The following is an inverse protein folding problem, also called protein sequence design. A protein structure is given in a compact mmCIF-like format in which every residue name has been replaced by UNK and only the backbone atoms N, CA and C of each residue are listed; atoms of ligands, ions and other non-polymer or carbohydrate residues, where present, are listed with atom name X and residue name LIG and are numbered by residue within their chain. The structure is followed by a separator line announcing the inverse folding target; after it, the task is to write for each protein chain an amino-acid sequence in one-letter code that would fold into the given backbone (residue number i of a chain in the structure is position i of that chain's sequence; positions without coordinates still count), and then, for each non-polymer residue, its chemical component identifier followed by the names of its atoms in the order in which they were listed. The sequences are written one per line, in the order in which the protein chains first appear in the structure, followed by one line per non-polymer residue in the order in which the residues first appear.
data_IF_167783043888
#
_entry.id   IF_167783043888
#
_cell.length_a   1.000
_cell.length_b   1.000
_cell.length_c   1.000
_cell.angle_alpha   90.00
_cell.angle_beta   90.00
_cell.angle_gamma   90.00
#
_symmetry.space_group_name_H-M   'P 1'
#
loop_
_entity.id
_entity.type
_entity.pdbx_description
1 polymer ?
#
# COMPACT_ATOMS: atom_id res chain seq x y z
N UNK A 1 -1.09 15.65 25.45
CA UNK A 1 -2.87 15.76 25.14
C UNK A 1 -2.58 15.59 23.38
N UNK A 2 -2.75 14.26 23.38
CA UNK A 2 -2.90 13.79 22.09
C UNK A 2 -4.69 13.83 21.76
N UNK A 3 -5.04 14.41 20.84
CA UNK A 3 -6.74 14.43 20.88
C UNK A 3 -6.24 13.25 19.29
N UNK A 4 -6.93 11.90 19.50
CA UNK A 4 -6.88 11.14 18.57
C UNK A 4 -8.13 11.54 18.06
N UNK A 5 -8.12 11.57 17.13
CA UNK A 5 -9.06 11.74 15.82
C UNK A 5 -9.09 10.09 15.76
N UNK A 6 -9.77 9.01 16.86
CA UNK A 6 -10.42 7.79 16.67
C UNK A 6 -11.31 7.79 16.16
N UNK A 7 -12.77 8.75 15.76
CA UNK A 7 -13.45 8.78 14.99
C UNK A 7 -13.57 8.33 13.77
N UNK A 8 -12.38 8.09 12.87
CA UNK A 8 -12.53 8.15 11.67
C UNK A 8 -11.88 6.96 11.17
N UNK A 9 -13.05 6.20 10.73
CA UNK A 9 -12.98 5.46 9.68
C UNK A 9 -11.82 5.11 9.03
N UNK A 10 -10.98 4.66 9.16
CA UNK A 10 -9.35 4.36 7.77
C UNK A 10 -9.47 3.16 6.68
N UNK A 11 -9.81 4.34 5.67
CA UNK A 11 -9.87 3.00 4.30
C UNK A 11 -8.34 3.27 4.06
N UNK A 12 -7.47 1.77 3.87
CA UNK A 12 -6.61 1.91 3.04
C UNK A 12 -6.90 0.70 1.78
N UNK A 13 -6.61 2.05 0.65
CA UNK A 13 -6.31 1.28 -0.99
C UNK A 13 -5.03 0.91 -0.90
N UNK A 14 -4.27 0.00 -1.77
CA UNK A 14 -3.10 -0.06 -2.07
C UNK A 14 -3.83 -0.65 -3.78
N UNK A 15 -2.59 0.05 -4.59
CA UNK A 15 -2.98 -0.44 -5.79
C UNK A 15 -1.75 -0.80 -6.77
N UNK A 16 -1.69 -2.31 -6.86
CA UNK A 16 -0.37 -2.55 -7.58
C UNK A 16 -0.51 -2.68 -9.17
N UNK A 17 0.21 -2.41 -10.08
CA UNK A 17 -0.07 -1.98 -11.32
C UNK A 17 1.38 -1.79 -12.36
N UNK A 18 1.34 -2.35 -13.41
CA UNK A 18 2.62 -1.46 -14.14
C UNK A 18 1.46 -0.27 -15.30
N UNK A 19 2.22 0.33 -15.33
CA UNK A 19 1.97 1.94 -15.79
C UNK A 19 1.38 1.74 -17.27
N UNK A 20 1.80 0.69 -17.99
CA UNK A 20 1.45 0.14 -19.36
C UNK A 20 0.37 -0.40 -19.39
N UNK A 21 0.27 -1.22 -18.32
CA UNK A 21 -1.30 -2.55 -18.41
C UNK A 21 -2.06 -1.72 -19.08
N UNK A 22 -2.93 -2.07 -20.06
CA UNK A 22 -4.14 -1.39 -20.51
C UNK A 22 -5.41 -1.34 -19.53
N UNK A 23 -5.66 -2.51 -18.32
CA UNK A 23 -6.73 -2.74 -17.71
C UNK A 23 -6.33 -1.38 -16.14
N UNK A 24 -5.01 -1.27 -16.16
CA UNK A 24 -4.85 -0.33 -15.31
C UNK A 24 -4.80 1.00 -15.89
N UNK A 25 -4.20 1.31 -16.80
CA UNK A 25 -4.56 2.66 -17.70
C UNK A 25 -6.47 2.77 -17.61
N UNK A 26 -7.08 1.54 -17.95
CA UNK A 26 -8.62 2.13 -17.68
C UNK A 26 -9.00 2.62 -16.72
N UNK A 27 -8.53 1.87 -15.28
CA UNK A 27 -8.70 1.84 -13.88
C UNK A 27 -8.67 3.19 -13.69
N UNK A 28 -7.21 4.01 -13.38
CA UNK A 28 -6.41 5.15 -13.20
C UNK A 28 -7.57 6.18 -14.12
N UNK A 29 -7.84 5.98 -15.37
CA UNK A 29 -8.49 6.61 -16.11
C UNK A 29 -9.77 7.07 -15.98
N UNK A 30 -10.62 5.97 -15.69
CA UNK A 30 -12.15 6.21 -15.08
C UNK A 30 -12.26 6.43 -13.95
N UNK A 31 -11.06 7.08 -12.97
CA UNK A 31 -11.43 7.56 -11.74
C UNK A 31 -10.91 9.00 -11.95
N UNK A 32 -10.29 9.40 -12.62
CA UNK A 32 -10.07 10.77 -13.37
C UNK A 32 -11.36 11.57 -13.36
N UNK A 33 -11.80 11.40 -14.30
CA UNK A 33 -12.78 12.16 -15.43
C UNK A 33 -14.16 12.21 -14.54
N UNK A 34 -14.13 12.36 -13.28
CA UNK A 34 -14.94 12.73 -12.48
C UNK A 34 -16.36 12.01 -12.97
N UNK A 35 -16.75 11.12 -13.49
CA UNK A 35 -17.40 9.92 -13.76
C UNK A 35 -17.80 9.23 -12.52
N UNK A 36 -19.06 9.42 -12.82
CA UNK A 36 -19.72 8.67 -11.26
C UNK A 36 -19.70 7.13 -10.88
N UNK A 37 -18.50 7.23 -10.45
CA UNK A 37 -17.75 5.71 -10.07
C UNK A 37 -16.04 6.07 -9.77
N UNK A 38 -15.57 7.20 -9.85
CA UNK A 38 -14.36 7.65 -9.46
C UNK A 38 -13.83 7.37 -7.64
N UNK A 39 -12.89 6.81 -7.33
CA UNK A 39 -12.20 7.29 -6.15
C UNK A 39 -11.47 8.98 -6.26
N UNK A 40 -11.64 9.47 -7.42
CA UNK A 40 -10.73 10.74 -7.12
C UNK A 40 -12.13 11.71 -6.22
N UNK A 41 -13.01 11.26 -6.60
CA UNK A 41 -14.18 12.79 -5.51
C UNK A 41 -14.26 12.45 -4.20
N UNK A 42 -13.96 11.05 -3.93
CA UNK A 42 -13.96 10.84 -2.61
C UNK A 42 -12.32 11.32 -2.12
N UNK A 43 -11.03 10.76 -2.66
CA UNK A 43 -9.64 12.08 -2.19
C UNK A 43 -10.28 13.06 -2.12
N UNK A 44 -10.78 13.96 -2.95
CA UNK A 44 -10.86 15.08 -2.89
C UNK A 44 -11.78 15.70 -1.75
N UNK A 45 -12.67 14.66 -1.56
CA UNK A 45 -13.64 15.01 -0.35
C UNK A 45 -12.85 15.02 1.17
N UNK A 46 -12.13 13.74 1.23
CA UNK A 46 -11.50 13.27 2.30
C UNK A 46 -10.61 14.48 2.50
N UNK A 47 -9.84 15.06 1.46
CA UNK A 47 -8.76 16.41 1.96
C UNK A 47 -9.19 17.31 2.05
N UNK A 48 -10.57 17.85 1.50
CA UNK A 48 -11.25 19.58 1.32
C UNK A 48 -12.40 19.66 2.15
N UNK A 49 -12.68 19.00 2.71
CA UNK A 49 -13.65 18.66 4.29
C UNK A 49 -13.50 17.55 5.02
N UNK A 50 -11.98 17.37 5.97
CA UNK A 50 -11.51 16.50 6.82
C UNK A 50 -12.50 16.89 8.28
N UNK A 51 -13.45 17.79 8.89
CA UNK A 51 -14.24 17.74 9.74
C UNK A 51 -15.39 17.62 9.89
N UNK A 52 -16.13 17.18 8.17
CA UNK A 52 -17.06 16.72 8.23
C UNK A 52 -17.03 15.23 7.68
N UNK A 53 -16.08 14.84 7.34
CA UNK A 53 -15.91 13.38 7.04
C UNK A 53 -15.10 12.65 7.77
N UNK A 54 -16.02 11.63 8.09
CA UNK A 54 -15.72 10.96 9.26
C UNK A 54 -14.80 9.20 8.19
N UNK A 55 -14.30 9.59 7.58
CA UNK A 55 -13.46 8.81 7.43
C UNK A 55 -11.95 9.36 6.45
N UNK A 56 -11.31 8.61 7.32
CA UNK A 56 -9.89 8.74 5.78
C UNK A 56 -9.96 7.99 4.82
N UNK A 57 -9.41 8.65 3.55
CA UNK A 57 -8.56 7.54 2.34
C UNK A 57 -7.80 7.81 2.27
N UNK A 58 -6.78 6.23 2.54
CA UNK A 58 -5.20 6.17 1.82
C UNK A 58 -5.07 5.76 0.75
N UNK A 59 -4.85 5.88 -0.33
CA UNK A 59 -4.26 5.74 -1.33
C UNK A 59 -3.09 5.59 -1.47
N UNK A 60 -2.41 4.18 -2.06
CA UNK A 60 -0.88 3.59 -1.88
C UNK A 60 -0.90 3.32 -3.29
N UNK A 61 -0.01 3.91 -4.15
CA UNK A 61 0.58 3.34 -5.39
C UNK A 61 1.55 2.50 -5.53
N UNK A 62 1.72 1.25 -6.14
CA UNK A 62 2.72 0.43 -5.96
C UNK A 62 2.86 0.23 -7.75
N UNK A 63 4.16 0.85 -8.32
CA UNK A 63 4.23 0.49 -9.40
C UNK A 63 5.35 -0.17 -9.74
N UNK A 64 5.03 -1.17 -10.45
CA UNK A 64 5.97 -2.30 -10.59
C UNK A 64 5.42 -3.59 -11.70
N UNK A 65 4.34 -3.81 -11.25
CA UNK A 65 3.79 -4.64 -11.99
C UNK A 65 4.58 -6.22 -11.98
N UNK A 66 4.55 -6.70 -13.50
CA UNK A 66 5.65 -8.08 -13.54
C UNK A 66 7.27 -7.68 -13.56
N UNK A 67 7.54 -6.22 -13.96
CA UNK A 67 8.71 -5.90 -13.54
C UNK A 67 10.20 -6.71 -13.13
N UNK A 68 10.82 -7.12 -13.99
CA UNK A 68 12.07 -8.47 -13.58
C UNK A 68 13.58 -7.21 -13.08
N UNK A 69 13.88 -7.50 -12.45
CA UNK A 69 15.46 -7.10 -11.82
C UNK A 69 16.24 -8.22 -12.34
N UNK A 70 17.67 -7.81 -12.63
CA UNK A 70 18.95 -8.39 -12.77
C UNK A 70 19.79 -7.40 -12.20
N UNK A 71 21.08 -8.04 -11.96
CA UNK A 71 22.43 -7.11 -11.49
C UNK A 71 23.35 -7.51 -12.32
N UNK A 72 23.66 -6.05 -12.95
CA UNK A 72 24.17 -6.36 -13.99
C UNK A 72 25.61 -5.14 -13.84
N UNK A 73 27.15 -5.57 -13.88
CA UNK A 73 27.79 -4.82 -12.95
C UNK A 73 27.90 -4.48 -11.86
N UNK A 74 27.61 -4.85 -10.80
CA UNK A 74 26.76 -4.29 -9.37
C UNK A 74 26.08 -3.43 -9.20
N UNK A 75 24.98 -3.19 -10.08
CA UNK A 75 23.99 -2.15 -10.34
C UNK A 75 22.78 -2.66 -10.99
N UNK A 76 21.28 -2.50 -10.23
CA UNK A 76 20.42 -3.40 -10.02
C UNK A 76 19.63 -2.55 -11.97
N UNK A 77 19.51 -3.30 -12.97
CA UNK A 77 18.89 -3.00 -14.14
C UNK A 77 17.30 -3.81 -14.12
N UNK A 78 16.49 -3.29 -14.57
CA UNK A 78 14.94 -3.63 -14.87
C UNK A 78 14.61 -3.61 -15.84
N UNK A 79 13.99 -4.88 -16.57
CA UNK A 79 13.58 -4.97 -17.21
C UNK A 79 12.06 -4.95 -17.16
N UNK A 80 11.10 -4.07 -17.88
CA UNK A 80 9.41 -4.26 -18.09
C UNK A 80 9.13 -5.09 -19.11
N UNK A 81 7.80 -5.11 -19.11
CA UNK A 81 7.42 -6.04 -19.86
C UNK A 81 7.27 -5.73 -21.40
N UNK A 82 7.37 -4.32 -21.85
CA UNK A 82 6.71 -4.15 -22.61
C UNK A 82 8.01 -3.30 -23.48
N UNK A 83 8.63 -2.11 -23.21
CA UNK A 83 9.76 -1.30 -23.51
C UNK A 83 10.45 -0.48 -22.49
N UNK A 84 11.03 0.61 -22.69
CA UNK A 84 11.96 1.36 -21.86
C UNK A 84 10.94 2.70 -21.41
N UNK A 85 9.89 3.06 -21.94
CA UNK A 85 8.56 4.13 -21.49
C UNK A 85 7.81 3.33 -20.63
N UNK A 86 7.86 1.80 -20.26
CA UNK A 86 7.19 1.19 -19.34
C UNK A 86 8.10 1.68 -18.09
N UNK A 87 8.91 1.34 -17.78
CA UNK A 87 10.31 1.05 -16.89
C UNK A 87 10.80 2.43 -16.35
N UNK A 88 10.47 3.75 -17.34
CA UNK A 88 10.70 5.11 -17.11
C UNK A 88 9.11 5.57 -16.81
N UNK A 89 8.31 5.09 -16.87
CA UNK A 89 6.76 5.45 -16.29
C UNK A 89 6.34 4.83 -15.02
N UNK A 90 6.76 3.78 -14.60
CA UNK A 90 7.05 3.11 -13.13
C UNK A 90 7.99 3.55 -11.99
N UNK A 91 9.24 3.69 -13.17
CA UNK A 91 10.09 4.63 -11.66
C UNK A 91 9.26 6.47 -11.70
N UNK A 92 8.72 6.97 -12.49
CA UNK A 92 7.87 7.92 -12.40
C UNK A 92 6.99 8.06 -11.54
N UNK A 93 6.26 7.13 -11.21
CA UNK A 93 4.96 6.69 -10.17
C UNK A 93 5.87 6.29 -9.06
N UNK A 94 6.73 5.57 -8.77
CA UNK A 94 7.29 5.31 -7.64
C UNK A 94 7.76 6.78 -7.38
N UNK A 95 8.98 7.34 -7.93
CA UNK A 95 9.12 8.86 -7.66
C UNK A 95 8.00 9.58 -6.26
N UNK A 96 6.90 9.86 -7.41
CA UNK A 96 5.42 10.04 -6.87
C UNK A 96 5.05 9.66 -5.69
N UNK A 97 4.63 8.21 -5.62
CA UNK A 97 4.37 7.77 -4.29
C UNK A 97 5.18 7.70 -3.10
N UNK A 98 6.49 7.33 -3.70
CA UNK A 98 7.68 7.04 -2.37
C UNK A 98 8.38 8.22 -2.43
N UNK A 99 8.52 9.18 -3.20
CA UNK A 99 9.34 10.18 -3.40
C UNK A 99 9.13 10.99 -2.31
N UNK A 100 10.54 11.65 -1.62
CA UNK A 100 10.53 12.69 -0.87
C UNK A 100 9.99 14.12 -1.08
N UNK A 101 9.23 13.90 -1.92
CA UNK A 101 8.43 15.33 -2.07
C UNK A 101 7.19 15.63 -1.17
N UNK A 102 8.02 16.01 -0.16
CA UNK A 102 7.20 16.09 1.29
C UNK A 102 6.08 16.77 1.36
N UNK A 103 5.87 17.40 0.69
CA UNK A 103 4.78 18.11 0.11
C UNK A 103 3.36 17.75 -0.23
N UNK A 104 3.34 16.37 -0.90
CA UNK A 104 2.49 15.97 -1.68
C UNK A 104 1.61 15.21 -0.49
N UNK A 105 0.52 15.95 -0.49
CA UNK A 105 -0.35 14.84 -0.05
C UNK A 105 -1.02 13.80 -0.47
N UNK A 106 -1.71 12.52 -0.08
CA UNK A 106 -2.62 11.78 -0.87
C UNK A 106 -3.40 12.12 -1.85
N UNK A 107 -3.42 12.83 -1.65
CA UNK A 107 -4.67 13.80 -3.02
C UNK A 107 -3.35 14.41 -3.89
N UNK A 108 -2.42 15.17 -3.63
CA UNK A 108 -1.30 15.67 -4.69
C UNK A 108 -1.12 14.38 -5.64
N UNK A 109 0.20 13.36 -4.86
CA UNK A 109 0.54 12.14 -5.45
C UNK A 109 -1.16 11.17 -6.17
N UNK A 110 -1.88 11.29 -6.00
CA UNK A 110 -3.31 10.34 -6.60
C UNK A 110 -3.29 11.36 -8.04
N UNK A 111 -3.01 12.99 -8.09
CA UNK A 111 -3.85 13.90 -9.28
C UNK A 111 -2.59 13.63 -9.90
N UNK A 112 -1.09 13.60 -9.45
CA UNK A 112 -0.17 13.42 -10.36
C UNK A 112 -0.10 11.96 -11.18
N UNK A 113 -0.05 11.30 -10.42
CA UNK A 113 -0.37 10.19 -11.10
C UNK A 113 -1.17 9.84 -12.12
N UNK A 114 -2.70 10.26 -11.81
CA UNK A 114 -3.84 9.98 -13.04
C UNK A 114 -3.64 11.06 -13.68
N UNK A 115 -2.59 12.23 -13.81
CA UNK A 115 -2.61 13.34 -14.58
C UNK A 115 -1.38 12.29 -15.71
N UNK A 116 -0.40 11.99 -15.33
CA UNK A 116 0.72 11.63 -15.99
C UNK A 116 0.18 10.59 -17.01
N UNK A 117 -0.61 9.65 -16.37
CA UNK A 117 -1.12 8.34 -17.21
C UNK A 117 -2.27 8.92 -18.01
N UNK A 118 -2.58 9.85 -18.25
CA UNK A 118 -3.65 10.37 -19.21
C UNK A 118 -3.18 11.27 -20.39
N UNK A 119 -2.25 11.24 -20.50
CA UNK A 119 -1.01 11.99 -21.72
C UNK A 119 -1.54 10.79 -22.77
N UNK A 120 -1.61 11.57 -23.73
CA UNK A 120 -1.60 10.94 -25.06
C UNK A 120 -0.47 9.75 -25.72
N UNK A 121 0.88 10.85 -25.14
CA UNK A 121 2.04 9.87 -24.98
C UNK A 121 2.41 9.32 -24.20
N UNK A 122 1.98 8.64 -23.27
CA UNK A 122 2.24 8.31 -22.28
C UNK A 122 2.90 6.65 -22.48
N UNK A 123 2.86 5.96 -23.69
CA UNK A 123 3.15 4.49 -23.82
C UNK A 123 4.81 5.18 -24.53
N UNK A 124 5.15 5.84 -24.70
CA UNK A 124 6.09 6.48 -25.80
C UNK A 124 7.18 7.34 -24.85
N UNK A 125 6.79 8.36 -24.15
CA UNK A 125 6.91 9.18 -23.57
C UNK A 125 6.53 9.53 -22.13
N UNK A 126 6.62 9.07 -21.19
CA UNK A 126 5.52 9.59 -19.65
C UNK A 126 6.50 10.74 -18.93
N UNK A 127 7.20 11.18 -19.59
CA UNK A 127 7.70 12.36 -19.32
C UNK A 127 7.00 13.49 -19.67
N UNK A 128 6.40 13.40 -21.00
CA UNK A 128 5.94 14.35 -21.70
C UNK A 128 4.86 15.79 -20.93
N UNK A 129 3.95 15.07 -20.47
CA UNK A 129 3.04 16.01 -19.38
C UNK A 129 3.72 16.00 -18.29
N UNK A 130 4.66 15.76 -17.78
CA UNK A 130 5.06 16.01 -16.30
C UNK A 130 4.69 17.76 -15.85
N UNK A 131 5.55 18.29 -16.41
CA UNK A 131 5.34 20.06 -16.23
C UNK A 131 3.92 20.53 -16.04
N UNK A 132 2.99 19.44 -17.34
CA UNK A 132 1.62 20.11 -17.44
C UNK A 132 0.71 19.46 -16.32
N UNK A 133 1.35 18.59 -15.58
CA UNK A 133 0.40 18.08 -14.32
C UNK A 133 0.88 18.63 -13.22
N UNK A 134 2.03 18.98 -12.68
CA UNK A 134 2.90 19.52 -11.79
C UNK A 134 2.05 21.17 -11.88
N UNK A 135 2.00 21.65 -12.75
CA UNK A 135 1.18 22.93 -12.98
C UNK A 135 -0.05 23.10 -12.55
N UNK A 136 -0.72 21.56 -12.92
CA UNK A 136 -2.22 21.85 -12.85
C UNK A 136 -2.82 20.86 -11.69
N UNK A 137 -2.02 20.52 -10.79
CA UNK A 137 -1.97 20.50 -9.17
C UNK A 137 -1.85 21.23 -8.26
N UNK A 138 -1.77 23.07 -8.72
CA UNK A 138 -1.10 24.02 -7.93
C UNK A 138 -0.58 23.78 -6.99
N UNK A 139 0.68 22.63 -7.19
CA UNK A 139 1.59 22.39 -6.14
C UNK A 139 3.28 22.42 -7.14
N UNK A 140 3.92 23.04 -6.45
CA UNK A 140 5.21 23.23 -6.06
C UNK A 140 5.36 23.85 -7.80
N UNK A 141 5.44 25.04 -8.26
CA UNK A 141 6.49 24.97 -9.19
C UNK A 141 7.67 24.79 -9.11
N UNK A 142 8.76 23.77 -9.85
CA UNK A 142 9.95 23.43 -10.07
C UNK A 142 9.65 21.50 -9.69
N UNK A 143 8.92 20.96 -9.18
CA UNK A 143 8.75 20.12 -9.21
C UNK A 143 9.07 18.57 -10.32
N UNK A 144 8.74 19.38 -11.47
CA UNK A 144 9.00 18.59 -12.69
C UNK A 144 10.13 18.13 -12.96
N UNK A 145 11.34 19.11 -12.96
CA UNK A 145 12.53 18.92 -12.96
C UNK A 145 13.09 17.69 -12.17
N UNK A 146 12.99 17.65 -10.48
CA UNK A 146 13.02 16.88 -9.99
C UNK A 146 12.20 15.58 -10.02
N UNK A 147 11.17 15.76 -10.22
CA UNK A 147 10.62 14.28 -10.82
C UNK A 147 11.35 13.58 -12.02
N UNK A 148 11.73 14.59 -12.85
CA UNK A 148 12.29 14.31 -14.19
C UNK A 148 14.07 13.58 -13.92
N UNK A 149 13.94 14.46 -13.02
CA UNK A 149 15.52 14.03 -12.14
C UNK A 149 15.79 12.34 -11.78
N UNK A 150 14.37 12.43 -10.63
CA UNK A 150 14.20 10.77 -10.16
C UNK A 150 14.17 10.06 -11.08
N UNK A 151 13.10 10.16 -12.16
CA UNK A 151 12.44 8.94 -12.89
C UNK A 151 14.02 8.87 -14.26
N UNK A 152 15.05 9.38 -14.10
CA UNK A 152 16.05 9.12 -14.82
C UNK A 152 16.38 7.68 -14.92
N UNK A 153 16.73 7.37 -15.69
CA UNK A 153 17.64 5.71 -15.63
C UNK A 153 18.88 5.42 -14.35
N UNK A 154 19.46 6.82 -14.59
CA UNK A 154 21.05 6.07 -13.62
C UNK A 154 20.43 7.03 -12.24
N UNK A 155 19.18 7.37 -11.70
CA UNK A 155 18.84 7.78 -10.61
C UNK A 155 18.83 6.59 -9.52
N UNK A 156 19.84 7.03 -8.82
CA UNK A 156 19.70 6.36 -7.09
C UNK A 156 18.54 5.98 -6.70
N UNK A 157 17.99 7.23 -6.48
CA UNK A 157 16.32 7.60 -5.65
C UNK A 157 15.45 6.70 -6.11
N UNK A 158 15.41 7.16 -8.06
CA UNK A 158 14.53 6.35 -8.50
C UNK A 158 14.73 4.86 -8.99
N UNK A 159 15.38 4.23 -8.73
CA UNK A 159 15.95 2.94 -8.71
C UNK A 159 15.59 2.52 -6.94
N UNK A 160 15.58 2.89 -5.82
CA UNK A 160 15.87 2.42 -4.54
C UNK A 160 14.09 2.97 -4.41
N UNK A 161 13.39 3.83 -5.18
CA UNK A 161 12.02 3.23 -4.95
C UNK A 161 11.24 2.42 -5.22
N UNK A 162 11.65 1.83 -6.61
CA UNK A 162 11.07 0.85 -7.25
C UNK A 162 11.50 -0.36 -7.19
N UNK A 163 12.61 -0.41 -6.10
CA UNK A 163 12.76 -1.44 -5.69
C UNK A 163 12.45 -1.96 -4.22
N UNK A 164 11.60 -0.76 -3.72
CA UNK A 164 10.81 -0.38 -2.34
C UNK A 164 9.16 -0.84 -3.03
N UNK A 165 8.68 -0.67 -4.01
CA UNK A 165 7.85 -1.00 -4.48
C UNK A 165 7.62 -2.44 -5.51
N UNK A 166 9.15 -2.79 -5.95
CA UNK A 166 8.78 -4.26 -6.03
C UNK A 166 9.35 -5.18 -4.76
N UNK A 167 9.44 -4.63 -3.79
CA UNK A 167 9.42 -5.50 -2.37
C UNK A 167 8.00 -5.92 -2.29
N UNK A 168 7.31 -4.58 -1.66
CA UNK A 168 5.88 -4.31 -1.62
C UNK A 168 4.91 -5.26 -2.29
N UNK A 169 5.19 -5.51 -3.85
CA UNK A 169 4.49 -6.79 -4.70
C UNK A 169 5.23 -7.44 -4.86
N UNK A 170 5.84 -8.06 -4.03
CA UNK A 170 6.74 -9.45 -4.11
C UNK A 170 5.96 -10.10 -2.42
N UNK A 171 5.98 -9.19 -1.33
CA UNK A 171 5.74 -9.46 -0.19
C UNK A 171 3.98 -9.59 -0.07
N UNK A 172 3.21 -8.88 -1.34
CA UNK A 172 1.88 -9.16 -1.51
C UNK A 172 1.72 -10.73 -1.74
N UNK A 173 2.56 -11.63 -2.31
CA UNK A 173 2.62 -12.82 -2.26
C UNK A 173 1.34 -13.78 -2.95
N UNK A 174 0.78 -12.98 -4.20
CA UNK A 174 -0.31 -13.03 -5.03
C UNK A 174 -0.05 -13.29 -6.65
N UNK A 175 -1.00 -14.37 -7.46
CA UNK A 175 -0.72 -13.57 -9.01
C UNK A 175 -0.80 -12.10 -9.18
N UNK A 176 -0.04 -11.52 -9.59
CA UNK A 176 0.15 -10.46 -10.53
C UNK A 176 -0.78 -10.27 -11.98
N UNK A 177 -2.33 -10.47 -11.60
CA UNK A 177 -3.30 -10.22 -12.71
C UNK A 177 -3.68 -8.77 -12.79
N UNK A 178 -2.89 -7.73 -13.07
CA UNK A 178 -2.69 -6.44 -13.00
C UNK A 178 -4.18 -5.49 -13.52
N UNK A 179 -3.99 -4.60 -12.77
CA UNK A 179 -4.13 -3.76 -11.62
C UNK A 179 -4.76 -5.10 -10.50
N UNK A 180 -3.53 -5.05 -9.37
CA UNK A 180 -4.19 -6.22 -7.98
C UNK A 180 -4.49 -4.90 -6.94
N UNK A 181 -5.77 -4.84 -6.73
CA UNK A 181 -6.22 -4.17 -5.69
C UNK A 181 -6.38 -4.52 -4.22
N UNK A 182 -5.55 -4.01 -3.65
CA UNK A 182 -5.98 -4.31 -1.73
C UNK A 182 -6.50 -3.29 -1.19
N UNK A 183 -7.50 -3.46 -0.34
CA UNK A 183 -8.42 -2.75 0.67
C UNK A 183 -7.64 -3.20 1.98
N UNK A 184 -7.93 -2.37 2.87
CA UNK A 184 -7.58 -2.68 4.36
C UNK A 184 -6.87 -3.90 4.39
N UNK A 185 -5.76 -4.12 3.39
CA UNK A 185 -4.20 -5.26 3.31
C UNK A 185 -5.30 -6.41 2.86
N UNK A 186 -6.51 -6.67 2.27
CA UNK A 186 -6.73 -7.84 1.72
C UNK A 186 -6.97 -7.79 0.09
N UNK A 187 -6.89 -8.42 -0.76
CA UNK A 187 -6.96 -8.35 -2.14
C UNK A 187 -8.68 -8.36 -2.15
N UNK A 188 -8.56 -7.42 -3.11
CA UNK A 188 -10.34 -7.51 -3.66
C UNK A 188 -10.32 -7.32 -4.93
N UNK A 189 -10.62 -8.76 -5.55
CA UNK A 189 -10.97 -8.54 -7.41
C UNK A 189 -11.97 -7.84 -8.13
N UNK A 190 -13.06 -7.31 -6.59
CA UNK A 190 -14.35 -6.48 -7.32
C UNK A 190 -13.74 -5.62 -6.93
N UNK A 191 -12.72 -4.84 -6.85
CA UNK A 191 -12.32 -3.08 -6.52
C UNK A 191 -11.74 -3.03 -8.27
N UNK A 192 -11.51 -4.33 -8.84
CA UNK A 192 -10.82 -4.16 -10.41
C UNK A 192 -12.22 -3.18 -11.06
N UNK A 193 -13.13 -3.84 -11.11
CA UNK A 193 -14.53 -3.61 -11.83
C UNK A 193 -15.37 -1.95 -11.33
N UNK A 194 -15.09 -2.15 -9.65
CA UNK A 194 -15.78 -0.60 -9.65
C UNK A 194 -15.21 -0.64 -7.85
N UNK A 195 -13.93 -0.25 -8.22
CA UNK A 195 -13.27 0.52 -6.65
C UNK A 195 -14.07 1.35 -5.59
N UNK A 196 -14.64 2.15 -6.27
CA UNK A 196 -15.67 3.04 -5.37
C UNK A 196 -16.89 2.26 -4.85
N UNK A 197 -17.06 1.80 -5.15
CA UNK A 197 -18.25 0.97 -4.46
C UNK A 197 -17.17 -0.25 -3.50
N UNK A 198 -16.24 -0.58 -3.98
CA UNK A 198 -15.56 -1.81 -2.74
C UNK A 198 -15.02 -0.48 -1.99
N UNK A 199 -14.60 0.42 -2.17
CA UNK A 199 -14.29 1.60 -1.02
C UNK A 199 -15.61 1.54 -0.28
N UNK A 200 -16.27 2.22 -0.38
CA UNK A 200 -17.50 2.76 -0.36
C UNK A 200 -18.14 1.33 1.31
N UNK A 201 -18.15 0.14 0.53
CA UNK A 201 -18.34 -0.89 1.51
C UNK A 201 -17.10 -1.44 2.80
N UNK A 202 -16.90 -0.71 2.21
CA UNK A 202 -14.94 -0.35 3.60
C UNK A 202 -15.36 0.28 4.36
N UNK A 203 -16.02 1.39 4.18
CA UNK A 203 -16.15 2.34 5.09
C UNK A 203 -17.24 1.97 6.38
N UNK A 204 -17.09 2.06 7.39
CA UNK A 204 -18.23 1.83 8.20
C UNK A 204 -19.59 2.70 8.49
N UNK A 205 -20.34 1.93 8.41
CA UNK A 205 -21.92 2.28 7.54
C UNK A 205 -22.69 3.73 8.15
N UNK A 206 -21.66 3.75 9.63
CA UNK A 206 -22.19 5.18 10.39
C UNK A 206 -21.27 6.24 9.80
N UNK A 207 -20.42 5.82 9.03
CA UNK A 207 -19.06 6.88 8.47
C UNK A 207 -19.23 7.01 7.22
N UNK A 208 -20.13 6.39 6.42
CA UNK A 208 -19.88 6.49 5.02
C UNK A 208 -20.85 7.68 4.44
N UNK A 209 -20.41 8.31 3.95
CA UNK A 209 -20.84 9.55 2.56
C UNK A 209 -21.54 9.00 2.08
N UNK A 210 -22.87 9.96 2.65
CA UNK A 210 -24.28 9.86 1.80
C UNK A 210 -24.30 10.04 0.52
N UNK A 211 -23.61 11.18 -0.26
CA UNK A 211 -22.89 11.77 -1.57
C UNK A 211 -22.43 11.14 -2.58
N UNK A 212 -21.19 10.63 -1.56
CA UNK A 212 -19.82 9.39 -2.57
C UNK A 212 -20.81 8.36 -2.37
N UNK A 213 -21.32 7.64 -1.29
CA UNK A 213 -21.43 6.08 -1.39
C UNK A 213 -22.74 6.34 -2.11
N UNK A 214 -23.80 7.03 -2.69
CA UNK A 214 -24.93 6.78 -2.90
C UNK A 214 -25.40 5.59 -3.56
N UNK A 215 -26.24 5.25 -3.83
CA UNK A 215 -26.67 4.02 -4.68
C UNK A 215 -26.08 2.70 -4.22
N UNK A 216 -25.12 2.47 -3.18
CA UNK A 216 -24.65 1.21 -2.73
C UNK A 216 -25.17 0.94 -1.70
N UNK A 217 -26.25 -0.17 -2.31
CA UNK A 217 -26.81 -1.54 -1.66
C UNK A 217 -25.94 -2.33 -0.61
N UNK A 218 -25.82 -2.20 0.17
CA UNK A 218 -24.93 -2.97 1.35
C UNK A 218 -25.42 -4.75 0.67
N UNK A 219 -24.68 -5.17 0.28
CA UNK A 219 -25.05 -6.52 0.23
C UNK A 219 -25.23 -7.47 1.72
N UNK A 220 -26.06 -8.10 2.00
CA UNK A 220 -26.25 -8.77 3.48
C UNK A 220 -25.18 -8.65 3.98
N UNK A 221 -25.05 -8.41 4.84
CA UNK A 221 -23.64 -7.82 5.58
C UNK A 221 -22.83 -8.97 5.82
N UNK A 222 -21.68 -9.01 4.70
CA UNK A 222 -20.89 -9.57 4.26
C UNK A 222 -19.68 -9.99 5.21
N UNK A 223 -19.72 -10.12 6.09
CA UNK A 223 -18.60 -10.90 7.61
C UNK A 223 -17.42 -10.06 6.99
N UNK A 224 -17.59 -9.09 8.00
CA UNK A 224 -16.30 -7.71 7.61
C UNK A 224 -15.10 -8.42 7.84
N UNK A 225 -14.51 -8.73 7.16
CA UNK A 225 -13.06 -9.24 7.35
C UNK A 225 -12.08 -7.91 8.02
N UNK A 226 -11.30 -8.35 9.34
CA UNK A 226 -10.45 -7.57 10.11
C UNK A 226 -9.15 -7.71 9.79
N UNK A 227 -8.46 -6.67 9.69
CA UNK A 227 -6.69 -6.76 8.88
C UNK A 227 -6.41 -6.25 10.17
N UNK A 228 -4.84 -6.84 10.79
CA UNK A 228 -4.55 -6.86 12.69
C UNK A 228 -3.09 -6.51 11.98
N UNK A 229 -2.26 -5.02 11.70
CA UNK A 229 -0.92 -5.10 11.90
C UNK A 229 -0.29 -5.23 13.03
N UNK A 230 0.81 -5.74 13.24
CA UNK A 230 1.09 -6.26 14.38
C UNK A 230 2.72 -5.87 14.32
N UNK A 231 3.46 -4.84 14.73
CA UNK A 231 4.17 -4.59 14.72
C UNK A 231 5.44 -4.88 16.28
N UNK A 232 6.52 -5.73 15.92
CA UNK A 232 7.18 -6.13 16.90
C UNK A 232 8.42 -6.12 16.79
N UNK A 233 9.10 -6.67 18.19
CA UNK A 233 10.67 -6.98 17.68
C UNK A 233 10.91 -7.79 18.00
N UNK A 234 11.74 -8.87 17.17
CA UNK A 234 11.62 -10.11 17.34
C UNK A 234 12.71 -10.85 18.28
N UNK A 235 13.43 -10.19 19.46
CA UNK A 235 14.14 -10.74 20.25
C UNK A 235 13.71 -9.95 21.84
N UNK A 236 12.63 -9.35 21.89
CA UNK A 236 11.83 -8.70 22.93
C UNK A 236 10.79 -9.63 23.40
N UNK A 237 11.47 -9.96 24.71
CA UNK A 237 10.24 -10.69 25.26
C UNK A 237 9.19 -10.91 25.74
N UNK A 238 8.52 -9.18 25.39
CA UNK A 238 7.54 -8.63 25.86
C UNK A 238 6.87 -9.33 24.00
N UNK A 239 7.51 -9.03 23.15
CA UNK A 239 6.58 -9.68 21.67
C UNK A 239 6.82 -11.01 21.82
N UNK A 240 7.90 -11.41 22.30
CA UNK A 240 7.69 -13.06 22.40
C UNK A 240 6.67 -13.34 23.03
N UNK A 241 6.25 -13.00 24.10
CA UNK A 241 5.23 -13.36 25.22
C UNK A 241 3.88 -12.97 24.61
N UNK A 242 3.89 -11.81 23.47
CA UNK A 242 2.86 -11.36 22.81
C UNK A 242 2.60 -12.38 21.83
N UNK A 243 3.35 -12.86 21.22
CA UNK A 243 3.16 -13.51 19.79
C UNK A 243 3.22 -15.34 20.19
N UNK A 244 4.31 -15.93 20.69
CA UNK A 244 4.60 -17.00 20.80
C UNK A 244 3.25 -17.69 21.76
N UNK A 245 2.59 -18.94 21.09
CA UNK A 245 2.09 -20.19 22.11
C UNK A 245 3.15 -20.37 23.06
N UNK A 246 2.31 -20.86 24.27
CA UNK A 246 3.70 -21.73 25.05
C UNK A 246 3.24 -22.67 24.94
N UNK A 247 4.33 -23.04 25.33
CA UNK A 247 5.18 -24.96 24.85
C UNK A 247 3.74 -25.76 25.41
N UNK A 248 2.53 -25.02 26.11
CA UNK A 248 1.77 -26.42 26.33
C UNK A 248 0.55 -26.41 25.27
N UNK A 249 0.80 -25.38 24.62
CA UNK A 249 -0.85 -25.25 23.13
C UNK A 249 -1.69 -24.14 23.26
N UNK A 250 -0.84 -23.64 24.72
CA UNK A 250 -2.28 -22.82 25.71
C UNK A 250 -2.18 -21.02 25.14
N UNK A 251 -2.98 -20.93 24.10
CA UNK A 251 -2.87 -19.49 23.62
C UNK A 251 -2.60 -18.53 24.61
N UNK A 252 -1.57 -17.76 24.76
CA UNK A 252 -1.61 -16.48 25.18
C UNK A 252 -1.17 -15.43 24.54
N UNK A 253 -1.68 -14.17 24.60
CA UNK A 253 -1.73 -13.12 23.54
C UNK A 253 -2.59 -13.05 22.65
N UNK A 254 -2.66 -12.44 21.54
CA UNK A 254 -3.38 -12.68 20.15
C UNK A 254 -4.21 -13.43 20.00
N UNK A 255 -3.50 -14.58 19.59
CA UNK A 255 -4.25 -15.46 19.40
C UNK A 255 -4.97 -16.01 20.31
N UNK A 256 -4.99 -16.13 21.73
CA UNK A 256 -5.50 -16.57 23.02
C UNK A 256 -6.70 -15.67 23.25
N UNK A 257 -7.32 -14.45 22.93
CA UNK A 257 -7.78 -13.59 22.93
C UNK A 257 -8.60 -13.81 21.72
N UNK A 258 -8.23 -13.83 20.38
CA UNK A 258 -9.10 -13.97 19.56
C UNK A 258 -9.60 -15.38 19.17
N UNK A 259 -8.99 -16.35 19.70
CA UNK A 259 -9.21 -17.67 19.69
C UNK A 259 -10.70 -17.53 20.45
N UNK A 260 -10.69 -17.11 21.65
CA UNK A 260 -11.60 -17.78 22.84
C UNK A 260 -12.72 -16.38 22.40
N UNK A 261 -12.39 -15.31 22.51
CA UNK A 261 -13.48 -14.12 21.91
C UNK A 261 -14.48 -14.44 20.72
N UNK A 262 -13.66 -15.02 19.06
CA UNK A 262 -14.90 -15.56 18.28
C UNK A 262 -15.42 -16.78 18.80
N UNK A 263 -14.56 -17.86 19.54
CA UNK A 263 -15.67 -19.21 19.79
C UNK A 263 -16.53 -18.69 21.19
N UNK A 264 -16.65 -17.85 21.47
CA UNK A 264 -17.92 -17.70 22.22
C UNK A 264 -19.28 -16.97 21.82
N UNK A 265 -18.47 -16.24 20.15
CA UNK A 265 -19.67 -15.49 19.54
C UNK A 265 -19.81 -15.99 18.39
N UNK A 266 -21.22 -16.92 18.22
CA UNK A 266 -21.68 -18.05 17.19
C UNK A 266 -21.85 -17.23 15.79
N UNK A 267 -22.58 -16.02 16.14
CA UNK A 267 -23.15 -15.27 15.22
C UNK A 267 -21.84 -14.39 14.56
N UNK A 268 -20.62 -13.85 15.01
CA UNK A 268 -19.59 -12.96 14.51
C UNK A 268 -18.96 -14.09 13.91
N UNK A 269 -18.54 -14.11 12.52
CA UNK A 269 -17.47 -14.84 11.97
C UNK A 269 -17.13 -13.74 11.50
N UNK A 270 -15.94 -12.81 12.17
CA UNK A 270 -15.17 -12.05 11.16
C UNK A 270 -13.93 -12.95 10.47
N UNK A 271 -13.36 -12.46 9.58
CA UNK A 271 -12.36 -13.48 8.74
C UNK A 271 -11.36 -12.29 9.48
N UNK A 272 -10.25 -12.58 10.18
CA UNK A 272 -9.25 -11.82 10.84
C UNK A 272 -8.40 -12.38 9.92
N UNK A 273 -7.20 -11.17 8.98
CA UNK A 273 -6.13 -11.58 8.79
C UNK A 273 -5.15 -10.45 9.59
N UNK A 274 -3.81 -11.50 9.58
CA UNK A 274 -2.56 -10.86 10.48
C UNK A 274 -1.27 -10.76 9.66
N UNK A 275 -1.19 -9.33 9.80
CA UNK A 275 0.08 -9.20 9.50
C UNK A 275 1.05 -8.50 10.20
N UNK A 276 2.27 -9.52 10.84
CA UNK A 276 3.43 -9.36 11.73
C UNK A 276 4.24 -8.46 10.97
N UNK A 277 4.40 -7.53 11.03
CA UNK A 277 5.27 -6.25 10.82
C UNK A 277 6.62 -6.14 11.76
N UNK A 278 8.20 -7.63 11.99
CA UNK A 278 9.07 -7.03 12.05
C UNK A 278 9.52 -5.72 11.87
N UNK A 279 9.39 -4.61 12.37
CA UNK A 279 9.69 -3.41 12.85
C UNK A 279 9.39 -2.71 14.06
N UNK A 280 10.19 -2.98 15.02
CA UNK A 280 9.85 -2.60 15.99
C UNK A 280 10.83 -1.23 16.06
N UNK A 281 11.29 -0.76 17.31
CA UNK A 281 12.17 0.47 17.43
C UNK A 281 13.03 1.03 16.68
N UNK A 282 13.81 -0.10 15.30
CA UNK A 282 14.92 -0.17 14.68
C UNK A 282 14.74 1.62 13.79
N UNK A 283 15.98 2.08 13.82
CA UNK A 283 15.88 3.00 13.46
C UNK A 283 16.91 3.11 12.23
N UNK A 284 16.71 4.02 11.16
CA UNK A 284 17.21 4.28 9.39
C UNK A 284 17.76 5.53 9.52
N UNK A 285 19.49 5.42 9.36
CA UNK A 285 19.85 6.42 9.45
C UNK A 285 20.76 6.10 7.74
N UNK A 286 21.29 7.31 6.98
CA UNK A 286 21.95 7.36 5.89
C UNK A 286 23.27 7.96 6.42
N UNK A 287 24.00 7.09 5.71
CA UNK A 287 25.61 7.09 5.95
C UNK A 287 26.05 8.16 4.90
N UNK A 288 26.82 8.77 5.14
CA UNK A 288 27.67 9.96 4.07
C UNK A 288 27.75 9.40 2.80
N UNK A 289 28.18 8.00 2.30
CA UNK A 289 27.94 6.98 1.57
C UNK A 289 26.65 6.38 0.97
N UNK A 290 26.18 7.25 1.09
CA UNK A 290 24.23 6.91 0.75
C UNK A 290 24.00 5.38 1.33
N UNK A 291 24.95 5.12 1.62
CA UNK A 291 24.20 3.22 2.47
C UNK A 291 23.25 3.35 3.20
N UNK A 292 22.14 2.78 3.28
CA UNK A 292 21.32 2.30 4.82
C UNK A 292 21.98 1.71 5.54
N UNK A 293 21.89 2.71 6.94
CA UNK A 293 22.65 1.91 8.19
C UNK A 293 21.16 1.62 8.65
N UNK A 294 21.26 0.67 9.76
CA UNK A 294 20.28 -0.21 10.70
C UNK A 294 20.57 -0.31 12.09
N UNK A 295 19.69 0.32 12.80
CA UNK A 295 20.48 0.52 14.53
C UNK A 295 19.09 -0.04 15.05
N UNK A 296 19.16 -1.78 15.54
CA UNK A 296 18.07 -1.79 16.09
C UNK A 296 18.43 -1.91 17.37
N UNK A 297 17.07 -2.15 18.35
CA UNK A 297 17.22 -2.03 19.59
C UNK A 297 17.92 -2.45 20.43
N UNK A 298 18.35 -4.20 20.33
CA UNK A 298 18.48 -5.33 21.12
C UNK A 298 20.18 -5.59 20.34
N UNK A 299 20.63 -4.28 19.65
CA UNK A 299 22.00 -5.09 18.67
C UNK A 299 21.83 -5.40 17.26
N UNK A 300 22.80 -6.08 17.19
CA UNK A 300 23.46 -6.88 15.78
C UNK A 300 22.57 -8.07 15.22
N UNK A 301 21.88 -8.99 16.39
CA UNK A 301 21.16 -9.87 16.69
C UNK A 301 20.32 -9.91 16.30
N UNK A 302 19.25 -8.94 16.90
CA UNK A 302 18.32 -8.36 16.65
C UNK A 302 17.97 -7.92 14.76
N UNK A 303 18.66 -7.16 14.49
CA UNK A 303 18.89 -7.04 12.80
C UNK A 303 18.90 -7.75 12.46
N UNK A 304 19.76 -8.82 12.62
CA UNK A 304 19.79 -10.38 11.98
C UNK A 304 18.25 -10.92 11.67
N UNK A 305 17.62 -11.26 12.96
CA UNK A 305 16.42 -11.73 13.21
C UNK A 305 15.17 -10.96 12.51
N UNK A 306 15.00 -9.44 13.03
CA UNK A 306 14.15 -8.46 11.74
C UNK A 306 14.78 -8.96 10.38
N UNK A 307 15.57 -9.35 10.03
CA UNK A 307 16.06 -9.56 8.90
C UNK A 307 15.39 -10.71 7.78
N UNK A 308 15.34 -11.13 9.08
CA UNK A 308 15.08 -12.73 8.42
C UNK A 308 13.78 -13.17 9.04
N UNK A 309 12.72 -12.45 10.16
CA UNK A 309 11.62 -12.23 9.70
C UNK A 309 10.69 -11.69 8.40
N UNK A 310 11.69 -10.58 8.34
CA UNK A 310 11.28 -10.12 7.09
C UNK A 310 11.14 -10.25 5.75
N UNK A 311 11.93 -11.48 5.96
CA UNK A 311 11.90 -12.34 4.24
C UNK A 311 10.97 -13.12 4.52
N UNK A 312 10.89 -13.76 5.69
CA UNK A 312 9.47 -15.13 6.31
C UNK A 312 8.18 -14.46 6.06
N UNK A 313 7.77 -13.46 6.52
CA UNK A 313 6.53 -13.10 6.23
C UNK A 313 5.41 -13.19 5.19
N UNK A 314 5.22 -14.63 4.93
CA UNK A 314 4.06 -15.20 4.20
C UNK A 314 2.56 -14.48 4.74
N UNK A 315 1.65 -13.72 4.43
CA UNK A 315 0.93 -13.58 4.86
C UNK A 315 -0.28 -14.94 5.52
N UNK A 316 -0.09 -15.33 6.88
CA UNK A 316 -1.02 -16.44 7.86
C UNK A 316 -2.18 -16.09 7.49
N UNK A 317 -3.09 -16.89 6.74
CA UNK A 317 -4.62 -17.33 6.96
C UNK A 317 -4.97 -18.00 8.03
N UNK A 318 -6.14 -17.46 9.02
CA UNK A 318 -6.43 -18.12 9.93
C UNK A 318 -6.98 -19.59 9.57
N UNK A 319 -7.50 -20.21 8.56
CA UNK A 319 -7.79 -21.07 7.78
C UNK A 319 -6.85 -22.16 7.95
N UNK A 320 -5.64 -21.76 7.97
CA UNK A 320 -3.88 -22.75 7.66
C UNK A 320 -3.72 -23.13 9.09
N UNK A 321 -4.32 -22.56 10.12
CA UNK A 321 -4.00 -22.41 11.45
C UNK A 321 -4.87 -23.26 12.04
N UNK A 322 -6.09 -23.47 11.83
CA UNK A 322 -6.79 -24.31 12.20
C UNK A 322 -7.01 -26.20 11.41
N UNK A 323 -6.13 -26.15 10.93
CA UNK A 323 -5.51 -27.18 10.17
C UNK A 323 -4.45 -28.04 11.00
N UNK A 324 -3.92 -27.19 11.80
CA UNK A 324 -2.88 -27.90 13.15
C UNK A 324 -1.53 -27.67 11.81
N UNK A 325 -1.11 -27.14 11.00
CA UNK A 325 -0.03 -26.83 10.64
C UNK A 325 1.25 -26.23 11.23
N UNK A 326 1.75 -26.92 12.00
CA UNK A 326 3.19 -26.37 12.77
C UNK A 326 3.74 -25.72 11.83
N UNK A 327 3.96 -24.16 11.90
CA UNK A 327 4.80 -23.08 11.15
C UNK A 327 6.02 -23.23 11.89
#
# INVERSE_FOLDING_TARGET
ILTTNDDKSAVRVQIYYSPLSTNAINLLRAHRDGQAGGIYAMVNAAATAPTTVKYTLDVDFIPWGTATRTVVQNKFAYQCQNNDAECKGTRLHACIARGRISQYTTFNKYTMVMCTTAGTDWATNPLANLETCATSTNQIEGDGPLLTTCAADASVDGNGYLDETMGATIALNHDMTEPVIVINGMVNTAAVANLKNQVCLAIDAANRPATECAGIVDPTPVKSKVSVQVYYTPLAQKSIDFIALNAEGNARGVYGLIKNQLADNAQVKYDINFEYIPWGRATKTRTTDDKVQYTCVEGDTDCKATRLHAINNSVVYFQDILAGTNI
#
